data_IF_851546519093
#
_entry.id   IF_851546519093
#
_cell.length_a   1.000
_cell.length_b   1.000
_cell.length_c   1.000
_cell.angle_alpha   90.00
_cell.angle_beta   90.00
_cell.angle_gamma   90.00
#
_symmetry.space_group_name_H-M   'P 1'
#
loop_
_entity.id
_entity.type
_entity.pdbx_description
1 polymer ?
#
# COMPACT_ATOMS: atom_id res chain seq x y z
N UNK A 1 -0.66 13.89 -8.11
CA UNK A 1 0.24 13.13 -9.19
C UNK A 1 0.18 13.51 -10.07
N UNK A 2 -0.95 13.25 -10.72
CA UNK A 2 -1.43 13.40 -12.31
C UNK A 2 -1.27 15.00 -12.83
N UNK A 3 -1.40 15.83 -12.16
CA UNK A 3 -0.97 17.34 -12.72
C UNK A 3 0.38 17.38 -12.75
N UNK A 4 0.87 17.28 -11.52
CA UNK A 4 2.38 17.00 -11.61
C UNK A 4 3.02 16.68 -13.25
N UNK A 5 2.51 14.75 -13.13
CA UNK A 5 3.08 14.18 -13.76
C UNK A 5 2.87 14.54 -15.46
N UNK A 6 1.81 14.85 -15.90
CA UNK A 6 1.49 15.71 -17.27
C UNK A 6 2.07 16.86 -17.35
N UNK A 7 1.83 17.89 -16.57
CA UNK A 7 2.22 19.56 -17.08
C UNK A 7 3.61 19.04 -16.97
N UNK A 8 4.24 18.96 -15.49
CA UNK A 8 5.51 19.15 -15.41
C UNK A 8 6.77 18.36 -15.88
N UNK A 9 6.30 16.90 -15.88
CA UNK A 9 7.29 15.78 -16.38
C UNK A 9 6.65 15.41 -17.71
N UNK A 10 5.53 16.05 -18.35
CA UNK A 10 5.55 15.42 -19.00
C UNK A 10 5.18 14.07 -19.56
N UNK A 11 4.89 13.36 -18.91
CA UNK A 11 4.47 11.68 -18.88
C UNK A 11 3.21 11.83 -19.55
N UNK A 12 3.15 10.06 -20.38
CA UNK A 12 1.48 9.85 -20.61
C UNK A 12 0.82 10.03 -19.34
N UNK A 13 -0.33 9.52 -20.24
CA UNK A 13 -1.73 10.07 -19.06
C UNK A 13 -1.94 8.58 -18.53
N UNK A 14 -1.18 7.27 -18.90
CA UNK A 14 -1.08 5.85 -17.95
C UNK A 14 -0.53 5.68 -17.04
N UNK A 15 0.78 6.30 -17.19
CA UNK A 15 1.63 6.15 -16.76
C UNK A 15 1.65 7.46 -15.45
N UNK A 16 1.13 8.61 -15.34
CA UNK A 16 1.21 9.69 -14.39
C UNK A 16 -0.36 8.98 -13.64
N UNK A 17 -1.24 8.05 -14.42
CA UNK A 17 -2.39 8.05 -13.69
C UNK A 17 -1.46 6.48 -12.68
N UNK A 18 -1.22 5.76 -13.48
CA UNK A 18 -0.32 4.48 -12.33
C UNK A 18 0.34 4.73 -10.98
N UNK A 19 1.37 5.83 -11.72
CA UNK A 19 2.31 6.99 -10.33
C UNK A 19 1.21 7.41 -9.03
N UNK A 20 -0.05 7.97 -9.68
CA UNK A 20 -0.81 8.69 -8.97
C UNK A 20 -1.60 7.61 -7.95
N UNK A 21 -1.88 6.44 -8.67
CA UNK A 21 -2.97 5.57 -7.95
C UNK A 21 -1.94 4.75 -7.06
N UNK A 22 -0.50 4.41 -7.04
CA UNK A 22 0.40 4.06 -6.37
C UNK A 22 0.38 5.00 -5.19
N UNK A 23 1.27 5.79 -5.54
CA UNK A 23 1.06 6.92 -4.25
C UNK A 23 0.07 7.01 -3.65
N UNK A 24 -1.38 6.75 -3.83
CA UNK A 24 -2.44 6.67 -3.15
C UNK A 24 -2.78 6.30 -2.24
N UNK A 25 -2.10 4.74 -2.18
CA UNK A 25 -3.17 3.60 -1.21
C UNK A 25 -1.38 3.12 -0.91
N UNK A 26 -0.70 1.99 -1.97
CA UNK A 26 -0.14 1.31 -1.74
C UNK A 26 1.24 0.56 -2.57
N UNK A 27 1.29 1.27 -3.20
CA UNK A 27 2.72 1.28 -4.24
C UNK A 27 2.10 0.33 -5.18
N UNK A 28 3.01 -0.47 -5.12
CA UNK A 28 2.54 -1.69 -6.48
C UNK A 28 1.91 -2.68 -6.70
N UNK A 29 0.96 -2.47 -5.40
CA UNK A 29 0.02 -3.61 -5.00
C UNK A 29 -1.15 -2.52 -6.30
N UNK A 30 -1.41 -1.13 -5.79
CA UNK A 30 -2.37 -0.73 -6.44
C UNK A 30 -1.89 -0.20 -8.14
N UNK A 31 -1.15 -0.24 -8.54
CA UNK A 31 -0.47 -0.22 -9.98
C UNK A 31 -0.75 -1.63 -10.51
N UNK A 32 -0.50 -2.74 -9.98
CA UNK A 32 -1.20 -4.18 -10.28
C UNK A 32 -2.28 -4.12 -10.69
N UNK A 33 -3.24 -3.89 -10.10
CA UNK A 33 -4.28 -3.63 -10.25
C UNK A 33 -5.41 -2.88 -10.86
N UNK A 34 -4.96 -1.78 -10.96
CA UNK A 34 -5.07 -0.29 -12.17
C UNK A 34 -5.02 -0.97 -13.40
N UNK A 35 -3.43 -1.45 -13.82
CA UNK A 35 -2.60 -1.18 -14.81
C UNK A 35 -3.00 -1.86 -15.97
N UNK A 36 -4.12 -3.57 -15.85
CA UNK A 36 -5.00 -4.20 -16.70
C UNK A 36 -6.32 -3.19 -17.03
N UNK A 37 -6.93 -2.29 -15.89
CA UNK A 37 -8.15 -1.61 -16.05
C UNK A 37 -7.85 -0.35 -17.44
N UNK A 38 -6.58 0.16 -17.26
CA UNK A 38 -6.40 1.20 -17.71
C UNK A 38 -5.88 0.49 -19.27
N UNK A 39 -5.75 -0.35 -19.61
CA UNK A 39 -4.46 -1.02 -20.60
C UNK A 39 -3.46 -0.51 -20.80
N UNK A 40 -2.68 -0.02 -19.84
CA UNK A 40 -1.24 0.09 -19.80
C UNK A 40 -0.41 -0.83 -20.45
N UNK A 41 0.62 -0.31 -21.08
CA UNK A 41 1.67 -1.14 -21.62
C UNK A 41 2.86 -1.49 -20.69
N UNK A 42 3.47 -2.63 -20.81
CA UNK A 42 4.23 -3.03 -19.88
C UNK A 42 5.19 -1.92 -19.62
N UNK A 43 5.80 -1.00 -20.65
CA UNK A 43 6.83 -0.29 -19.91
C UNK A 43 6.30 0.97 -19.59
N UNK A 44 4.41 1.32 -19.76
CA UNK A 44 4.36 2.35 -18.46
C UNK A 44 3.91 1.66 -17.43
N UNK A 45 3.65 0.51 -16.68
CA UNK A 45 3.98 -0.31 -15.76
C UNK A 45 5.56 -0.47 -15.16
N UNK A 46 6.43 -0.75 -15.86
CA UNK A 46 7.69 -0.81 -15.47
C UNK A 46 7.86 0.74 -14.99
N UNK A 47 8.22 1.69 -15.79
CA UNK A 47 8.15 3.17 -15.24
C UNK A 47 7.75 3.21 -13.74
N UNK A 48 6.16 3.15 -14.20
CA UNK A 48 5.61 3.24 -12.86
C UNK A 48 5.93 2.96 -11.27
N UNK A 49 6.10 1.35 -11.82
CA UNK A 49 6.71 0.43 -10.81
C UNK A 49 8.03 1.51 -10.41
N UNK A 50 8.92 1.24 -10.45
CA UNK A 50 10.30 1.76 -10.56
C UNK A 50 10.48 2.99 -9.98
N UNK A 51 9.67 3.83 -10.10
CA UNK A 51 9.84 5.11 -9.46
C UNK A 51 9.07 4.66 -8.05
N UNK A 52 8.12 4.24 -8.13
CA UNK A 52 7.86 4.13 -6.85
C UNK A 52 8.66 3.55 -5.78
N UNK A 53 9.27 2.31 -6.30
CA UNK A 53 10.48 1.76 -5.64
C UNK A 53 11.59 2.52 -5.11
N UNK A 54 12.18 2.95 -6.18
CA UNK A 54 12.87 3.94 -5.84
C UNK A 54 13.17 5.11 -4.77
N UNK A 55 11.82 5.60 -5.03
CA UNK A 55 11.06 6.66 -3.70
C UNK A 55 10.98 5.57 -2.45
N UNK A 56 10.56 4.79 -2.56
CA UNK A 56 10.23 4.03 -1.01
C UNK A 56 11.73 3.47 -0.68
N UNK A 57 12.91 3.09 -1.41
CA UNK A 57 14.06 2.55 -1.14
C UNK A 57 14.48 3.90 0.20
N UNK A 58 14.49 5.27 -0.73
CA UNK A 58 14.92 6.32 -0.17
C UNK A 58 14.48 6.49 1.24
N UNK A 59 13.01 6.39 1.22
CA UNK A 59 11.81 6.47 1.97
C UNK A 59 12.04 6.15 3.19
N UNK A 60 12.69 4.62 3.25
CA UNK A 60 13.09 3.61 4.01
C UNK A 60 14.10 3.95 5.27
N UNK A 61 14.92 5.20 4.92
CA UNK A 61 16.34 5.47 5.71
C UNK A 61 15.83 6.93 5.75
N UNK A 62 15.56 7.50 5.06
CA UNK A 62 15.62 8.83 5.27
C UNK A 62 14.15 9.52 6.54
N UNK A 63 12.77 8.38 6.13
CA UNK A 63 11.72 9.30 6.88
C UNK A 63 12.22 8.53 8.65
N UNK A 64 12.81 7.36 9.14
CA UNK A 64 13.51 6.86 10.41
C UNK A 64 14.07 8.29 10.93
N UNK A 65 15.30 8.74 10.15
CA UNK A 65 16.13 9.76 10.29
C UNK A 65 15.43 10.93 10.91
N UNK A 66 14.57 11.86 9.66
CA UNK A 66 13.94 12.83 9.96
C UNK A 66 12.97 12.53 11.02
N UNK A 67 12.07 11.62 11.38
CA UNK A 67 11.42 11.12 12.78
C UNK A 67 11.56 11.50 13.65
N UNK A 68 13.04 10.72 14.33
CA UNK A 68 14.22 11.26 15.15
C UNK A 68 14.71 12.62 15.30
N UNK A 69 14.79 13.26 14.22
CA UNK A 69 15.41 14.76 14.31
C UNK A 69 14.28 15.47 14.85
N UNK A 70 12.77 15.27 14.43
CA UNK A 70 11.60 15.90 14.60
C UNK A 70 11.09 15.85 16.12
N UNK A 71 11.48 14.51 16.72
CA UNK A 71 11.19 14.32 18.13
C UNK A 71 9.82 13.71 18.14
N UNK A 72 9.50 13.09 16.81
CA UNK A 72 8.32 12.60 16.62
C UNK A 72 8.27 11.14 17.67
N UNK A 73 7.09 11.09 18.48
CA UNK A 73 6.35 10.19 19.23
C UNK A 73 6.29 9.06 18.28
N UNK A 74 6.28 7.43 18.92
CA UNK A 74 6.16 6.35 17.91
C UNK A 74 5.13 6.26 17.50
N UNK A 75 4.03 6.66 17.99
CA UNK A 75 2.68 6.77 17.30
C UNK A 75 2.64 7.50 16.14
N UNK A 76 3.11 8.64 16.64
CA UNK A 76 3.57 10.15 15.83
C UNK A 76 4.00 9.39 14.21
N UNK A 77 5.29 8.59 14.17
CA UNK A 77 5.72 8.33 13.42
C UNK A 77 5.14 7.40 12.75
N UNK A 78 4.92 6.46 13.50
CA UNK A 78 4.07 5.36 12.47
C UNK A 78 2.62 5.86 11.68
N UNK A 79 1.95 6.80 12.42
CA UNK A 79 0.81 7.02 10.91
C UNK A 79 1.49 7.90 10.29
N UNK A 80 2.95 8.75 10.55
CA UNK A 80 2.92 9.37 9.47
C UNK A 80 3.74 8.60 8.47
N UNK A 81 4.68 7.51 8.63
CA UNK A 81 5.12 6.50 7.88
C UNK A 81 3.94 5.79 6.90
N UNK A 82 3.07 5.05 7.91
CA UNK A 82 1.91 5.00 7.03
C UNK A 82 1.20 5.63 5.38
N UNK A 83 0.84 6.80 6.24
CA UNK A 83 0.53 7.88 5.13
C UNK A 83 1.70 8.30 3.89
N UNK A 84 3.07 8.61 4.39
CA UNK A 84 4.04 9.23 3.32
C UNK A 84 4.97 7.96 2.68
N UNK A 85 4.94 7.16 3.49
CA UNK A 85 5.60 5.80 2.38
C UNK A 85 4.59 4.88 1.54
N UNK A 86 4.92 4.73 0.17
CA UNK A 86 4.06 3.94 -0.31
C UNK A 86 3.92 2.32 -0.17
N UNK A 87 4.75 2.22 -0.30
CA UNK A 87 4.71 0.54 0.02
C UNK A 87 4.81 -0.10 1.05
N UNK A 88 4.37 -1.41 1.08
CA UNK A 88 4.00 -1.54 2.77
C UNK A 88 5.17 -2.49 3.42
N UNK A 89 5.60 -3.06 2.68
CA UNK A 89 7.57 -3.81 3.13
C UNK A 89 8.04 -2.22 3.36
N UNK A 90 8.40 -1.18 3.03
CA UNK A 90 8.82 -0.10 3.04
C UNK A 90 8.45 0.42 4.54
N UNK A 91 6.61 0.32 4.42
CA UNK A 91 6.54 0.95 5.74
C UNK A 91 6.62 0.12 6.70
N UNK A 92 6.84 -1.33 7.23
CA UNK A 92 7.28 -2.24 8.12
C UNK A 92 8.50 -2.05 8.32
N UNK A 93 9.58 -1.85 7.62
CA UNK A 93 11.20 -1.54 7.62
C UNK A 93 11.13 0.26 8.36
N UNK A 94 10.64 0.73 7.87
CA UNK A 94 11.00 2.20 8.38
C UNK A 94 10.33 2.41 10.11
N UNK A 95 9.13 1.72 10.11
CA UNK A 95 8.36 1.61 11.69
C UNK A 95 9.34 0.66 12.50
N UNK A 96 9.73 -0.75 11.93
CA UNK A 96 10.59 -1.75 12.88
C UNK A 96 12.02 -0.98 13.47
N UNK A 97 12.66 -0.13 12.50
CA UNK A 97 13.61 0.85 12.47
C UNK A 97 13.69 2.13 13.81
N UNK A 98 12.37 2.49 13.74
CA UNK A 98 11.65 3.30 15.10
C UNK A 98 11.65 2.83 16.23
N UNK A 99 10.80 2.24 16.55
CA UNK A 99 9.98 1.38 17.66
C UNK A 99 9.05 0.10 16.91
N UNK A 100 8.53 -0.40 18.42
CA UNK A 100 7.41 -1.41 18.34
C UNK A 100 6.71 -1.10 17.91
N UNK A 101 5.66 0.24 18.80
CA UNK A 101 4.98 0.97 18.79
C UNK A 101 4.45 1.69 16.99
N UNK A 102 5.69 2.33 16.56
CA UNK A 102 5.56 2.50 15.19
C UNK A 102 5.61 1.08 14.31
N UNK A 103 5.89 0.26 14.43
CA UNK A 103 5.42 -0.81 13.58
C UNK A 103 3.98 -1.34 13.50
N UNK A 104 3.91 -1.13 14.64
CA UNK A 104 2.15 -1.55 14.87
C UNK A 104 1.46 -0.41 14.38
N UNK A 105 1.45 0.63 14.52
CA UNK A 105 0.45 1.56 14.25
C UNK A 105 0.83 2.02 12.56
N UNK A 106 1.86 1.84 11.99
CA UNK A 106 2.02 1.83 10.86
C UNK A 106 2.16 0.82 9.98
N UNK A 107 2.09 -0.10 10.70
CA UNK A 107 1.35 -1.50 9.34
C UNK A 107 0.06 -1.44 9.80
N UNK A 108 -0.67 -1.38 10.66
CA UNK A 108 -2.21 -1.44 10.49
C UNK A 108 -2.68 -0.27 10.18
N UNK A 109 -2.80 1.01 9.60
CA UNK A 109 -3.18 1.81 9.04
C UNK A 109 -3.11 1.13 7.28
N UNK A 110 -0.97 0.76 7.10
CA UNK A 110 -1.41 0.70 5.92
C UNK A 110 -2.25 -0.57 5.21
N UNK A 111 -2.26 -1.79 5.97
CA UNK A 111 -3.23 -2.76 5.52
C UNK A 111 -4.71 -2.15 5.54
N UNK A 112 -5.24 -1.03 6.22
CA UNK A 112 -6.74 -0.40 5.82
C UNK A 112 -6.46 0.23 5.06
N UNK A 113 -5.52 0.92 4.48
CA UNK A 113 -5.42 1.98 3.38
C UNK A 113 -5.23 1.04 1.99
N UNK A 114 -5.02 -0.47 2.18
CA UNK A 114 -4.83 -1.42 1.59
C UNK A 114 -6.37 -1.95 0.75
N UNK A 115 -7.28 -1.80 1.37
CA UNK A 115 -8.51 -2.02 1.34
C UNK A 115 -9.42 -0.71 0.23
N UNK A 116 -8.84 0.69 0.12
CA UNK A 116 -9.39 0.91 -1.24
C UNK A 116 -8.54 1.02 -2.42
N UNK A 117 -7.82 -0.14 -2.60
CA UNK A 117 -7.73 -0.75 -4.03
C UNK A 117 -8.85 -1.23 -4.99
N UNK A 118 -9.96 -1.60 -3.82
CA UNK A 118 -10.97 -2.28 -4.74
C UNK A 118 -12.06 -1.04 -5.19
N UNK A 119 -12.60 0.09 -4.54
CA UNK A 119 -13.02 1.21 -4.59
C UNK A 119 -12.06 2.20 -5.73
N UNK A 120 -10.74 1.85 -5.59
CA UNK A 120 -10.32 2.99 -6.74
C UNK A 120 -10.52 1.82 -8.08
N UNK A 121 -10.52 1.02 -8.03
CA UNK A 121 -10.13 -0.07 -9.16
C UNK A 121 -10.83 0.03 -10.32
N UNK A 122 -13.04 -0.04 -9.03
CA UNK A 122 -13.82 -0.09 -9.71
C UNK A 122 -14.04 1.15 -10.41
N UNK A 123 -14.14 2.29 -9.39
CA UNK A 123 -13.69 3.43 -10.17
C UNK A 123 -12.54 3.81 -11.36
N UNK A 124 -11.93 3.39 -11.62
CA UNK A 124 -11.02 3.45 -12.72
C UNK A 124 -11.84 2.90 -14.06
N UNK A 125 -12.57 1.45 -13.84
CA UNK A 125 -13.00 0.99 -15.01
C UNK A 125 -14.33 1.79 -15.39
N UNK A 126 -14.98 2.54 -14.39
CA UNK A 126 -16.10 3.12 -14.82
C UNK A 126 -15.46 4.56 -15.85
N UNK A 127 -14.37 5.20 -15.20
CA UNK A 127 -13.80 5.94 -15.66
C UNK A 127 -12.92 5.60 -17.31
N UNK A 128 -12.53 5.13 -17.52
CA UNK A 128 -11.31 4.22 -18.72
C UNK A 128 -12.60 3.63 -19.64
N UNK A 129 -13.45 3.42 -19.24
CA UNK A 129 -14.70 2.58 -20.45
C UNK A 129 -14.46 1.58 -20.74
N UNK A 130 -13.87 0.38 -20.06
CA UNK A 130 -13.17 -0.41 -20.68
C UNK A 130 -14.28 -1.98 -20.59
N UNK A 131 -14.44 -1.43 -22.00
CA UNK A 131 -15.36 -2.84 -22.57
C UNK A 131 -14.57 -4.26 -22.23
N UNK A 132 -15.47 -5.01 -21.40
CA UNK A 132 -14.89 -6.35 -20.55
C UNK A 132 -13.59 -6.53 -20.09
N UNK A 133 -13.07 -5.69 -19.47
CA UNK A 133 -11.70 -6.13 -19.13
C UNK A 133 -12.15 -6.76 -17.44
N UNK A 134 -12.23 -8.16 -17.02
CA UNK A 134 -12.69 -8.53 -16.04
C UNK A 134 -11.60 -7.54 -14.67
N UNK A 135 -12.61 -7.31 -13.84
CA UNK A 135 -11.99 -6.37 -13.09
C UNK A 135 -11.53 -7.39 -12.04
N UNK A 136 -10.19 -7.20 -12.16
CA UNK A 136 -9.52 -8.38 -11.79
C UNK A 136 -8.96 -8.04 -9.88
N UNK A 137 -9.71 -8.43 -9.15
CA UNK A 137 -10.33 -8.32 -7.65
C UNK A 137 -8.58 -8.97 -7.33
N UNK A 138 -8.15 -8.31 -7.19
CA UNK A 138 -6.94 -9.54 -6.22
C UNK A 138 -6.84 -10.27 -5.35
N UNK A 139 -6.75 -11.26 -5.36
CA UNK A 139 -7.14 -12.83 -4.74
C UNK A 139 -6.70 -11.92 -2.95
N UNK A 140 -5.72 -11.98 -3.06
CA UNK A 140 -5.75 -11.05 -1.72
C UNK A 140 -5.92 -10.56 -1.10
N UNK A 141 -7.13 -9.76 -1.31
CA UNK A 141 -7.72 -8.78 -0.50
C UNK A 141 -9.01 -9.65 -0.42
N UNK A 142 -9.51 -10.54 -1.37
CA UNK A 142 -10.84 -11.74 -0.57
C UNK A 142 -9.94 -11.88 0.63
N UNK A 143 -8.84 -13.11 0.52
CA UNK A 143 -8.20 -13.67 1.69
C UNK A 143 -8.14 -12.75 3.02
N UNK A 144 -7.38 -11.31 2.37
CA UNK A 144 -7.68 -10.65 3.50
C UNK A 144 -8.79 -10.07 4.24
N UNK A 145 -10.09 -9.67 3.47
CA UNK A 145 -11.42 -9.85 4.08
C UNK A 145 -11.74 -11.00 4.88
N UNK A 146 -11.33 -12.02 4.16
CA UNK A 146 -11.93 -13.19 5.06
C UNK A 146 -11.20 -13.28 6.61
N UNK A 147 -10.12 -13.70 6.17
CA UNK A 147 -8.93 -13.08 8.00
C UNK A 147 -9.36 -12.46 8.63
N UNK A 148 -9.59 -11.38 8.49
CA UNK A 148 -10.43 -10.23 9.44
C UNK A 148 -11.65 -10.74 10.17
N UNK A 149 -12.44 -11.40 9.08
CA UNK A 149 -13.23 -11.68 9.54
C UNK A 149 -13.33 -13.01 10.35
N UNK A 150 -12.96 -13.84 10.29
CA UNK A 150 -12.17 -15.03 10.89
C UNK A 150 -11.87 -14.82 12.12
N UNK A 151 -10.56 -13.48 12.11
CA UNK A 151 -9.92 -13.30 13.91
C UNK A 151 -11.28 -12.46 14.02
N UNK A 152 -11.86 -11.25 13.50
CA UNK A 152 -13.24 -10.90 14.61
C UNK A 152 -14.25 -11.75 15.18
N UNK A 153 -14.41 -12.85 14.21
CA UNK A 153 -15.92 -13.66 14.98
C UNK A 153 -15.58 -14.41 15.64
N UNK A 154 -14.63 -15.68 14.49
CA UNK A 154 -13.76 -17.28 15.68
C UNK A 154 -12.74 -16.77 16.40
N UNK A 155 -11.31 -16.19 16.20
CA UNK A 155 -10.65 -16.11 16.95
C UNK A 155 -10.52 -15.52 17.98
N UNK A 156 -11.51 -14.62 18.23
CA UNK A 156 -11.62 -13.74 19.46
C UNK A 156 -12.28 -14.67 20.55
N UNK A 157 -13.38 -15.75 19.54
CA UNK A 157 -14.07 -16.39 20.46
C UNK A 157 -13.51 -17.56 21.25
N UNK A 158 -12.08 -17.94 20.99
CA UNK A 158 -10.99 -18.77 21.06
C UNK A 158 -9.72 -18.36 21.71
N UNK A 159 -9.49 -17.35 22.28
CA UNK A 159 -8.24 -16.98 22.60
C UNK A 159 -7.19 -17.41 22.30
N UNK A 160 -7.01 -18.77 23.02
CA UNK A 160 -5.63 -19.79 22.75
C UNK A 160 -5.29 -19.52 21.22
N UNK A 161 -6.58 -19.65 20.51
CA UNK A 161 -5.81 -20.02 19.12
C UNK A 161 -5.29 -18.68 18.23
N UNK A 162 -6.30 -17.50 18.67
CA UNK A 162 -5.47 -16.42 18.17
C UNK A 162 -4.58 -15.74 18.67
N UNK A 163 -4.00 -15.77 20.05
CA UNK A 163 -2.79 -15.99 20.48
C UNK A 163 -1.71 -16.89 19.52
N UNK A 164 -1.94 -18.56 19.19
CA UNK A 164 -1.04 -18.91 18.25
C UNK A 164 -0.82 -18.47 17.02
N UNK A 165 -2.13 -18.20 16.44
CA UNK A 165 -1.32 -17.40 14.77
C UNK A 165 -1.18 -16.15 14.76
N UNK A 166 -1.22 -15.60 15.85
CA UNK A 166 -0.59 -14.54 15.71
C UNK A 166 1.11 -14.17 16.16
N UNK A 167 1.27 -15.60 16.80
CA UNK A 167 2.65 -15.90 17.31
C UNK A 167 3.62 -16.57 16.09
N UNK A 168 2.76 -16.98 15.10
CA UNK A 168 3.43 -17.49 14.12
C UNK A 168 3.60 -16.51 13.05
N UNK A 169 2.20 -15.76 12.82
CA UNK A 169 2.52 -14.62 12.01
C UNK A 169 3.02 -13.47 12.39
N UNK A 170 3.42 -13.16 13.45
CA UNK A 170 5.02 -12.36 13.78
C UNK A 170 6.29 -12.99 13.45
N UNK A 171 6.61 -14.73 13.06
CA UNK A 171 7.61 -15.29 13.13
C UNK A 171 7.70 -15.44 11.59
N UNK A 172 6.71 -14.99 10.56
CA UNK A 172 6.77 -15.10 9.26
C UNK A 172 7.38 -14.05 8.58
N UNK A 173 7.33 -12.61 9.29
CA UNK A 173 7.43 -11.49 8.84
C UNK A 173 8.90 -11.10 9.35
#
# INVERSE_FOLDING_TARGET
>A
GMLIGRRLLKLNTKTSYLISSGTSICGGSAIAAVGPVVKAKDEDMSIALATIFILNAIALFVFPMLGRWLGLSEHDFGTWAAIAIHDTSSVVGAGAAYGEEALQVATTIKLTRALWIVPLTLFTSMVFKSDKSRVSVPWFIVWFIVAIILNTYVLDSVPMVGKLVSGIARKAL
#
